data_IF_475439840296
#
_entry.id   IF_475439840296
#
_cell.length_a   1.000
_cell.length_b   1.000
_cell.length_c   1.000
_cell.angle_alpha   90.00
_cell.angle_beta   90.00
_cell.angle_gamma   90.00
#
_symmetry.space_group_name_H-M   'P 1'
#
loop_
_entity.id
_entity.type
_entity.pdbx_description
1 polymer ?
#
# COMPACT_ATOMS: atom_id res chain seq x y z
N UNK A 1 -26.42 7.65 -16.70
CA UNK A 1 -25.53 7.00 -16.75
C UNK A 1 -24.50 6.06 -16.00
N UNK A 2 -23.63 5.20 -16.41
CA UNK A 2 -22.84 4.04 -15.09
C UNK A 2 -21.81 4.51 -15.05
N UNK A 3 -21.62 5.05 -13.79
CA UNK A 3 -20.43 6.01 -13.13
C UNK A 3 -19.16 4.78 -14.08
N UNK A 4 -19.04 3.98 -14.03
CA UNK A 4 -17.75 3.09 -14.95
C UNK A 4 -17.76 3.02 -15.94
N UNK A 5 -18.35 3.88 -16.84
CA UNK A 5 -18.05 3.93 -18.37
C UNK A 5 -17.20 5.57 -18.65
N UNK A 6 -16.15 4.79 -19.17
CA UNK A 6 -14.98 5.68 -19.45
C UNK A 6 -14.83 6.03 -20.70
N UNK A 7 -15.50 5.37 -21.48
CA UNK A 7 -15.47 5.77 -22.92
C UNK A 7 -16.17 6.71 -23.58
N UNK A 8 -17.31 7.28 -22.60
CA UNK A 8 -18.04 8.36 -23.27
C UNK A 8 -17.75 9.81 -22.41
N UNK A 9 -18.02 11.02 -23.36
CA UNK A 9 -17.96 12.21 -22.51
C UNK A 9 -16.45 13.34 -22.67
N UNK A 10 -16.25 14.40 -21.75
CA UNK A 10 -15.09 15.14 -22.11
C UNK A 10 -13.87 14.29 -21.40
N UNK A 11 -12.90 14.30 -22.04
CA UNK A 11 -11.74 13.62 -21.79
C UNK A 11 -11.21 14.55 -20.34
N UNK A 12 -10.68 15.52 -20.51
CA UNK A 12 -10.50 16.67 -19.12
C UNK A 12 -11.54 16.27 -17.87
N UNK A 13 -12.58 15.83 -18.23
CA UNK A 13 -13.55 16.21 -16.82
C UNK A 13 -13.41 14.71 -16.46
N UNK A 14 -13.69 13.56 -17.23
CA UNK A 14 -12.85 12.42 -16.62
C UNK A 14 -11.38 12.33 -16.19
N UNK A 15 -10.94 13.04 -16.46
CA UNK A 15 -9.18 12.68 -16.04
C UNK A 15 -9.49 13.49 -14.51
N UNK A 16 -10.04 14.33 -14.53
CA UNK A 16 -10.55 15.06 -13.09
C UNK A 16 -11.36 14.37 -12.15
N UNK A 17 -12.13 13.57 -12.32
CA UNK A 17 -12.70 12.96 -11.70
C UNK A 17 -12.19 11.51 -11.06
N UNK A 18 -11.43 11.24 -11.71
CA UNK A 18 -10.42 10.12 -11.13
C UNK A 18 -8.75 10.59 -10.59
N UNK A 19 -8.86 12.02 -10.98
CA UNK A 19 -7.24 12.21 -10.58
C UNK A 19 -7.74 12.65 -9.18
N UNK A 20 -8.76 13.85 -8.88
CA UNK A 20 -9.35 14.57 -7.75
C UNK A 20 -9.34 13.34 -6.53
N UNK A 21 -9.98 11.64 -6.20
CA UNK A 21 -10.22 11.04 -5.36
C UNK A 21 -8.74 10.10 -5.37
N UNK A 22 -8.18 10.45 -6.23
CA UNK A 22 -6.69 9.49 -6.14
C UNK A 22 -5.44 10.62 -5.53
N UNK A 23 -5.63 11.35 -5.65
CA UNK A 23 -4.92 12.93 -4.89
C UNK A 23 -5.29 13.02 -3.41
N UNK A 24 -6.85 13.20 -3.72
CA UNK A 24 -7.34 13.30 -1.61
C UNK A 24 -6.67 11.96 -0.72
N UNK A 25 -7.01 10.17 -1.82
CA UNK A 25 -6.72 9.02 -0.95
C UNK A 25 -5.14 9.77 -0.69
N UNK A 26 -4.32 10.36 -1.60
CA UNK A 26 -2.92 10.48 -1.26
C UNK A 26 -2.59 11.25 0.04
N UNK A 27 -3.38 12.80 0.00
CA UNK A 27 -3.35 13.36 0.94
C UNK A 27 -3.44 12.62 2.87
N UNK A 28 -4.83 12.02 2.33
CA UNK A 28 -5.38 11.35 3.82
C UNK A 28 -3.79 10.83 4.46
N UNK A 29 -3.43 9.48 3.34
CA UNK A 29 -2.08 8.55 3.87
C UNK A 29 -1.41 9.42 4.14
N UNK A 30 -0.80 10.72 3.42
CA UNK A 30 0.26 11.35 4.12
C UNK A 30 -0.19 11.91 5.93
N UNK A 31 -1.49 12.47 5.69
CA UNK A 31 -2.17 13.38 7.19
C UNK A 31 -1.67 12.08 8.30
N UNK A 32 -1.99 10.57 7.99
CA UNK A 32 -2.13 9.67 8.63
C UNK A 32 -0.82 9.15 9.43
N UNK A 33 -0.15 9.49 8.25
CA UNK A 33 1.28 8.69 8.41
C UNK A 33 2.09 9.94 9.54
N UNK A 34 2.24 11.44 9.44
CA UNK A 34 2.07 12.57 10.05
C UNK A 34 1.70 11.98 11.70
N UNK A 35 0.16 11.87 11.90
CA UNK A 35 -0.27 11.69 13.35
C UNK A 35 0.72 10.25 13.72
N UNK A 36 0.85 8.94 13.44
CA UNK A 36 0.96 8.16 13.85
C UNK A 36 2.49 8.29 14.22
N UNK A 37 3.39 9.03 13.18
CA UNK A 37 4.33 9.51 13.75
C UNK A 37 4.54 10.34 14.82
N UNK A 38 3.89 11.69 15.28
CA UNK A 38 3.60 12.11 16.31
C UNK A 38 3.31 11.22 17.47
N UNK A 39 2.06 10.41 17.30
CA UNK A 39 2.02 9.72 18.97
C UNK A 39 3.46 9.28 18.99
N UNK A 40 4.29 7.84 17.92
CA UNK A 40 5.44 7.64 18.38
C UNK A 40 6.58 8.34 18.67
N UNK A 41 6.46 9.72 18.62
CA UNK A 41 7.37 10.55 18.69
C UNK A 41 7.19 10.97 20.74
N UNK A 42 6.39 11.33 20.96
CA UNK A 42 5.55 11.74 21.92
C UNK A 42 5.54 10.26 23.35
N UNK A 43 5.53 9.05 22.94
CA UNK A 43 6.15 7.68 24.05
C UNK A 43 6.70 8.22 24.76
N UNK A 44 6.78 8.51 26.02
CA UNK A 44 7.81 8.66 27.20
C UNK A 44 9.29 7.76 26.95
N UNK A 45 9.86 8.56 27.85
CA UNK A 45 10.97 8.20 27.23
C UNK A 45 11.94 7.34 26.38
N UNK A 46 10.92 6.90 25.69
CA UNK A 46 11.58 5.90 24.29
C UNK A 46 11.52 6.44 22.96
N UNK A 47 10.42 7.76 23.09
CA UNK A 47 9.89 8.15 21.63
C UNK A 47 10.85 8.58 20.66
N UNK A 48 11.82 9.68 20.91
CA UNK A 48 12.97 9.25 19.97
C UNK A 48 13.97 8.12 19.43
N UNK A 49 13.92 6.90 19.97
CA UNK A 49 14.63 5.56 19.59
C UNK A 49 13.58 5.11 18.54
N UNK A 50 12.31 4.86 19.77
CA UNK A 50 10.90 4.38 18.54
C UNK A 50 10.93 4.85 17.03
N UNK A 51 10.89 6.50 17.41
CA UNK A 51 11.38 7.22 15.47
C UNK A 51 11.91 6.83 15.14
N UNK A 52 12.86 6.90 15.58
CA UNK A 52 14.27 6.22 14.57
C UNK A 52 14.15 4.99 14.17
N UNK A 53 13.47 4.14 15.28
CA UNK A 53 13.45 2.70 14.52
C UNK A 53 12.20 2.60 13.69
N UNK A 54 11.40 3.28 13.29
CA UNK A 54 10.36 3.45 12.07
C UNK A 54 11.01 3.70 11.23
N UNK A 55 11.89 5.06 11.33
CA UNK A 55 12.70 5.75 10.15
C UNK A 55 13.21 4.48 9.28
N UNK A 56 14.18 3.37 10.45
CA UNK A 56 15.55 2.89 9.54
C UNK A 56 14.28 1.89 8.95
N UNK A 57 13.26 1.56 9.35
CA UNK A 57 12.60 0.21 8.49
C UNK A 57 12.00 0.94 7.29
N UNK A 58 11.80 2.17 6.95
CA UNK A 58 11.25 2.76 5.63
C UNK A 58 12.10 2.10 4.29
N UNK A 59 13.52 1.77 4.51
CA UNK A 59 13.94 1.10 3.14
C UNK A 59 13.01 -0.29 2.75
N UNK A 60 12.92 -0.86 4.13
CA UNK A 60 12.14 -2.20 3.82
C UNK A 60 10.73 -1.66 3.52
N UNK A 61 9.69 -1.00 3.83
CA UNK A 61 8.31 -0.71 3.64
C UNK A 61 8.27 -0.15 2.06
N UNK A 62 9.79 0.38 1.34
CA UNK A 62 9.78 0.69 0.44
C UNK A 62 9.43 -0.22 -0.81
N UNK A 63 10.59 -1.64 -0.27
CA UNK A 63 10.51 -2.95 -1.22
C UNK A 63 9.53 -3.55 -1.01
N UNK A 64 8.68 -3.43 0.12
CA UNK A 64 7.18 -4.21 0.01
C UNK A 64 6.12 -3.49 -0.87
N UNK A 65 6.15 -1.69 -0.68
CA UNK A 65 5.39 -1.48 -1.63
C UNK A 65 5.78 -1.63 -3.00
N UNK A 66 6.97 -1.45 -3.24
CA UNK A 66 7.40 -1.81 -5.25
C UNK A 66 6.98 -3.20 -5.28
N UNK A 67 7.26 -4.16 -4.88
CA UNK A 67 6.46 -5.65 -4.83
C UNK A 67 4.94 -5.20 -4.86
N UNK A 68 4.34 -4.67 -4.12
CA UNK A 68 2.35 -4.53 -4.21
C UNK A 68 2.34 -3.91 -5.61
N UNK A 69 2.92 -2.83 -6.24
CA UNK A 69 2.59 -2.10 -7.19
C UNK A 69 3.20 -2.64 -8.80
N UNK A 70 4.20 -3.84 -8.32
CA UNK A 70 4.50 -4.56 -9.40
C UNK A 70 2.90 -5.51 -10.13
N UNK A 71 2.51 -5.84 -9.08
CA UNK A 71 1.47 -6.71 -9.49
C UNK A 71 0.27 -5.97 -9.96
N UNK A 72 -0.16 -4.45 -9.35
CA UNK A 72 -0.86 -3.81 -9.61
C UNK A 72 -0.87 -2.50 -10.89
N UNK A 73 0.31 -2.61 -11.17
CA UNK A 73 0.55 -1.56 -12.05
C UNK A 73 1.42 -2.37 -13.65
N UNK A 74 1.59 -3.80 -13.53
CA UNK A 74 1.70 -4.66 -14.59
C UNK A 74 0.41 -4.91 -15.10
N UNK A 75 -0.55 -5.71 -14.44
CA UNK A 75 -1.72 -6.47 -14.49
C UNK A 75 -2.95 -5.35 -14.73
N UNK A 76 -3.27 -4.19 -13.92
CA UNK A 76 -4.38 -3.53 -14.12
C UNK A 76 -4.50 -3.26 -15.60
N UNK A 77 -3.85 -2.28 -16.21
CA UNK A 77 -3.98 -1.66 -17.58
C UNK A 77 -4.59 -2.74 -18.42
N UNK A 78 -4.05 -4.03 -18.59
CA UNK A 78 -4.06 -5.11 -19.19
C UNK A 78 -5.53 -5.56 -19.21
N UNK A 79 -5.98 -5.54 -17.62
CA UNK A 79 -7.62 -5.91 -17.30
C UNK A 79 -8.35 -4.74 -17.71
N UNK A 80 -8.50 -3.36 -17.77
CA UNK A 80 -8.96 -2.25 -18.29
C UNK A 80 -8.86 -2.31 -19.90
N UNK A 81 -7.64 -2.76 -20.54
CA UNK A 81 -7.92 -2.84 -22.50
C UNK A 81 -8.85 -4.44 -22.13
N UNK A 82 -8.68 -5.39 -21.81
CA UNK A 82 -9.82 -6.59 -21.84
C UNK A 82 -11.13 -5.95 -21.74
N UNK A 83 -11.42 -5.09 -20.32
CA UNK A 83 -12.82 -4.60 -19.95
C UNK A 83 -13.22 -4.12 -21.36
N UNK A 84 -12.40 -2.91 -21.73
CA UNK A 84 -12.86 -2.25 -22.82
C UNK A 84 -13.27 -2.69 -24.18
N UNK A 85 -12.52 -3.87 -24.56
CA UNK A 85 -13.22 -4.72 -25.51
C UNK A 85 -14.15 -5.62 -24.97
N UNK A 86 -14.97 -5.54 -23.98
CA UNK A 86 -15.94 -6.56 -23.57
C UNK A 86 -15.62 -8.06 -23.04
N UNK A 87 -14.38 -8.18 -23.15
CA UNK A 87 -13.73 -9.46 -22.87
C UNK A 87 -13.37 -9.70 -21.56
N UNK A 88 -14.79 -9.79 -20.80
CA UNK A 88 -14.84 -9.70 -18.88
C UNK A 88 -14.14 -10.96 -18.47
N UNK A 89 -14.10 -12.08 -18.89
CA UNK A 89 -13.35 -13.43 -18.90
C UNK A 89 -11.89 -13.78 -18.47
N UNK A 90 -11.41 -12.70 -19.50
CA UNK A 90 -9.88 -12.09 -19.76
C UNK A 90 -9.85 -11.29 -18.42
N UNK A 91 -10.22 -10.46 -18.54
CA UNK A 91 -10.09 -9.59 -17.39
C UNK A 91 -9.80 -10.27 -16.21
N UNK A 92 -10.78 -10.80 -15.62
CA UNK A 92 -11.19 -11.90 -14.55
C UNK A 92 -10.02 -12.74 -14.23
N UNK A 93 -9.60 -12.94 -15.35
CA UNK A 93 -8.14 -13.79 -15.44
C UNK A 93 -6.87 -13.19 -15.00
N UNK A 94 -7.02 -11.86 -15.63
CA UNK A 94 -5.78 -11.33 -15.28
C UNK A 94 -5.69 -10.75 -14.21
N UNK A 95 -6.75 -10.80 -13.17
CA UNK A 95 -7.02 -9.86 -11.66
C UNK A 95 -6.54 -11.38 -10.79
N UNK A 96 -7.32 -12.76 -11.63
CA UNK A 96 -7.37 -13.40 -10.37
C UNK A 96 -5.63 -13.90 -10.42
N UNK A 97 -5.20 -13.72 -11.60
CA UNK A 97 -3.81 -14.48 -11.70
C UNK A 97 -2.56 -13.52 -11.36
N UNK A 98 -3.30 -12.16 -11.03
CA UNK A 98 -1.91 -11.14 -10.46
C UNK A 98 -1.99 -11.19 -8.94
N UNK A 99 -3.17 -11.62 -8.42
CA UNK A 99 -3.72 -11.52 -7.19
C UNK A 99 -2.76 -12.95 -6.74
N UNK A 100 -2.84 -14.13 -7.03
CA UNK A 100 -2.26 -15.42 -7.11
C UNK A 100 -0.83 -15.12 -7.23
N UNK A 101 -0.30 -14.37 -8.08
CA UNK A 101 1.35 -13.94 -7.88
C UNK A 101 1.65 -13.01 -6.51
N UNK A 102 0.82 -12.78 -6.46
CA UNK A 102 0.64 -11.49 -5.63
C UNK A 102 0.78 -12.08 -3.90
N UNK A 103 0.14 -12.43 -4.18
CA UNK A 103 -0.14 -13.53 -2.93
C UNK A 103 1.32 -14.53 -2.67
N UNK A 104 1.81 -15.50 -3.71
CA UNK A 104 2.81 -15.79 -3.79
C UNK A 104 4.48 -15.03 -3.25
N UNK A 105 4.06 -13.65 -4.04
CA UNK A 105 5.40 -12.88 -3.41
C UNK A 105 5.22 -12.67 -1.92
N UNK A 106 3.67 -12.44 -1.56
CA UNK A 106 3.87 -11.49 -0.40
C UNK A 106 4.24 -12.48 0.66
N UNK A 107 4.02 -14.01 0.57
CA UNK A 107 4.55 -14.86 1.14
C UNK A 107 5.75 -15.29 1.14
N UNK A 108 6.57 -15.38 0.00
CA UNK A 108 8.20 -14.91 0.05
C UNK A 108 9.34 -14.05 0.91
N UNK A 109 7.99 -12.79 0.52
CA UNK A 109 8.90 -11.37 0.72
C UNK A 109 8.53 -11.53 2.48
N UNK A 110 7.57 -11.96 3.17
CA UNK A 110 7.38 -11.68 4.29
C UNK A 110 8.22 -12.74 5.13
N UNK A 111 8.34 -14.41 4.50
CA UNK A 111 9.23 -15.13 5.14
C UNK A 111 10.88 -14.17 5.01
N UNK A 112 11.45 -13.78 4.18
CA UNK A 112 12.33 -13.66 3.77
C UNK A 112 13.32 -12.47 4.39
N UNK A 113 11.94 -11.26 4.35
CA UNK A 113 12.09 -10.05 5.61
C UNK A 113 12.14 -10.27 6.87
N UNK A 114 11.19 -10.89 7.44
CA UNK A 114 11.49 -11.41 8.92
C UNK A 114 12.37 -11.76 9.57
N UNK A 115 13.18 -13.21 8.69
CA UNK A 115 14.57 -13.88 9.13
C UNK A 115 15.56 -12.76 8.77
N UNK A 116 16.03 -11.66 7.85
CA UNK A 116 16.78 -10.69 7.33
C UNK A 116 16.60 -9.31 8.32
N UNK A 117 15.64 -9.23 8.57
CA UNK A 117 15.25 -8.41 9.38
C UNK A 117 16.84 -7.39 10.37
N UNK A 118 17.37 -8.24 11.17
CA UNK A 118 17.94 -7.96 12.30
C UNK A 118 18.95 -7.30 11.54
N UNK A 119 19.70 -8.05 10.28
CA UNK A 119 20.65 -8.35 9.76
C UNK A 119 20.67 -6.41 8.30
N UNK A 120 18.70 -6.05 7.82
CA UNK A 120 18.90 -5.25 7.19
C UNK A 120 18.72 -4.41 8.02
N UNK A 121 18.52 -3.99 9.23
CA UNK A 121 18.39 -3.13 9.96
C UNK A 121 19.70 -2.43 10.64
N UNK A 122 20.47 -3.32 11.00
CA UNK A 122 21.99 -3.19 11.30
C UNK A 122 22.29 -2.11 9.88
N UNK A 123 22.25 -2.67 8.96
CA UNK A 123 22.79 -2.41 7.58
C UNK A 123 22.05 -0.74 7.09
N UNK A 124 20.93 -0.68 7.35
CA UNK A 124 20.67 0.84 7.62
C UNK A 124 21.12 1.79 8.42
N UNK A 125 22.04 1.32 9.30
CA UNK A 125 22.43 2.11 10.50
C UNK A 125 21.76 2.01 11.78
N UNK A 126 21.09 1.03 12.15
CA UNK A 126 20.65 0.51 13.42
C UNK A 126 21.17 0.36 14.47
N UNK A 127 21.69 1.58 15.70
CA UNK A 127 22.34 0.94 16.47
C UNK A 127 21.90 -0.02 17.78
N UNK A 128 22.93 -0.40 18.48
CA UNK A 128 22.16 -1.37 19.87
C UNK A 128 21.04 -0.97 20.87
N UNK A 129 20.78 0.58 20.72
CA UNK A 129 19.73 1.08 21.33
C UNK A 129 18.40 1.04 20.45
N UNK A 130 18.85 1.52 19.04
CA UNK A 130 17.44 1.75 18.44
C UNK A 130 17.13 0.15 17.52
N UNK A 131 18.00 -0.85 17.79
CA UNK A 131 17.39 -2.05 17.00
C UNK A 131 16.36 -2.71 17.90
N UNK A 132 16.55 -2.49 18.94
CA UNK A 132 15.23 -3.76 19.12
C UNK A 132 13.92 -3.17 19.24
N UNK A 133 13.79 -1.72 19.12
CA UNK A 133 12.64 -0.86 18.65
C UNK A 133 12.33 -0.91 17.16
N UNK A 134 12.88 -0.98 16.77
CA UNK A 134 13.27 -1.45 14.43
C UNK A 134 12.61 -2.52 14.68
N UNK A 135 13.20 -3.42 15.31
CA UNK A 135 12.47 -5.26 15.41
C UNK A 135 11.38 -5.47 15.39
N UNK A 136 10.71 -4.78 16.51
CA UNK A 136 9.82 -4.67 17.22
C UNK A 136 8.71 -4.18 16.41
N UNK A 137 8.97 -3.63 15.80
CA UNK A 137 7.97 -2.33 14.90
C UNK A 137 8.13 -3.24 13.39
N UNK A 138 9.31 -2.98 13.28
CA UNK A 138 9.29 -4.73 11.69
C UNK A 138 8.95 -5.54 11.41
N UNK A 139 8.96 -6.82 12.58
CA UNK A 139 8.53 -8.08 12.63
C UNK A 139 6.74 -7.82 12.28
N UNK A 140 6.07 -7.00 13.55
CA UNK A 140 4.34 -6.79 13.41
C UNK A 140 3.79 -6.03 12.10
N UNK A 141 5.42 -5.28 11.32
CA UNK A 141 4.52 -4.72 10.09
C UNK A 141 4.99 -5.97 8.68
N UNK A 142 5.66 -6.86 8.48
CA UNK A 142 6.03 -7.14 8.07
C UNK A 142 5.10 -8.82 7.81
N UNK A 143 4.92 -8.99 9.30
CA UNK A 143 3.78 -10.07 9.46
C UNK A 143 2.42 -9.81 8.71
N UNK A 144 2.31 -8.60 9.00
CA UNK A 144 1.27 -7.80 8.04
C UNK A 144 1.31 -7.65 6.89
N UNK A 145 2.10 -7.56 6.05
CA UNK A 145 2.78 -6.80 4.65
C UNK A 145 1.73 -7.63 3.52
N UNK A 146 1.35 -9.58 4.07
CA UNK A 146 0.70 -9.77 3.16
C UNK A 146 -0.97 -9.37 2.77
N UNK A 147 -1.23 -8.65 3.80
CA UNK A 147 -2.49 -7.59 3.91
C UNK A 147 -2.11 -6.36 2.89
N UNK A 148 -1.15 -5.42 3.36
CA UNK A 148 -0.79 -4.43 3.15
C UNK A 148 -0.39 -4.33 1.18
N UNK A 149 0.21 -5.68 0.69
CA UNK A 149 0.16 -6.07 -0.45
C UNK A 149 -0.97 -5.97 -1.38
N UNK A 150 -1.55 -7.21 -0.73
CA UNK A 150 -2.76 -7.26 -1.11
C UNK A 150 -4.21 -5.98 -1.46
N UNK A 151 -3.72 -5.22 -0.03
CA UNK A 151 -4.72 -3.93 -0.09
C UNK A 151 -4.13 -3.28 -1.42
N UNK A 152 -3.07 -2.64 -1.28
CA UNK A 152 -2.01 -2.31 -2.71
C UNK A 152 -2.43 -2.53 -3.98
N UNK A 153 -1.58 -3.92 -4.15
CA UNK A 153 -2.03 -4.38 -5.41
C UNK A 153 -2.90 -4.06 -6.30
N UNK A 154 -4.94 -4.65 -5.07
CA UNK A 154 -6.06 -4.55 -5.47
C UNK A 154 -6.29 -3.26 -5.50
N UNK A 155 -5.96 -2.47 -5.49
CA UNK A 155 -6.29 -1.09 -5.61
C UNK A 155 -6.37 -0.22 -6.84
N UNK A 156 -5.03 -0.77 -7.21
CA UNK A 156 -4.91 -0.16 -8.44
C UNK A 156 -6.41 -0.52 -9.52
N UNK A 157 -6.58 -2.12 -9.66
CA UNK A 157 -7.51 -2.49 -10.10
C UNK A 157 -9.12 -2.03 -10.00
N UNK A 158 -9.44 -1.54 -8.64
CA UNK A 158 -10.34 -0.26 -8.49
C UNK A 158 -10.06 0.63 -8.82
N UNK A 159 -9.25 0.92 -9.38
CA UNK A 159 -9.33 2.29 -9.96
C UNK A 159 -9.32 2.36 -11.14
N UNK A 160 -8.66 1.44 -12.06
CA UNK A 160 -8.81 1.53 -13.22
C UNK A 160 -10.04 0.93 -13.96
N UNK A 161 -10.99 0.46 -13.24
CA UNK A 161 -11.76 0.10 -13.56
C UNK A 161 -13.17 1.25 -13.55
N UNK A 162 -12.55 2.27 -13.22
CA UNK A 162 -13.28 3.84 -13.15
C UNK A 162 -14.11 3.97 -11.82
N UNK A 163 -13.61 3.23 -10.57
CA UNK A 163 -13.90 3.26 -9.58
C UNK A 163 -12.92 4.02 -8.17
N UNK A 164 -12.60 5.40 -8.79
CA UNK A 164 -11.68 5.94 -7.76
C UNK A 164 -11.91 6.26 -6.57
N UNK A 165 -13.43 6.49 -6.34
CA UNK A 165 -14.06 6.82 -5.17
C UNK A 165 -13.92 6.15 -4.13
N UNK A 166 -13.87 4.59 -4.78
CA UNK A 166 -14.41 3.32 -3.93
C UNK A 166 -12.59 3.06 -3.05
N UNK A 167 -11.60 3.41 -4.10
CA UNK A 167 -10.64 3.38 -4.28
C UNK A 167 -10.14 4.21 -2.62
N UNK A 168 -10.24 5.50 -2.59
CA UNK A 168 -10.18 6.55 -2.02
C UNK A 168 -10.66 6.38 -0.42
N UNK A 169 -11.97 5.53 -0.40
CA UNK A 169 -13.15 5.04 0.69
C UNK A 169 -12.17 4.25 1.25
N UNK A 170 -11.64 3.10 0.80
CA UNK A 170 -10.80 2.06 1.30
C UNK A 170 -9.58 2.60 2.25
N UNK A 171 -8.84 3.70 1.53
CA UNK A 171 -7.81 4.60 2.33
C UNK A 171 -8.30 5.18 3.29
N UNK A 172 -9.42 5.93 3.51
CA UNK A 172 -9.77 6.80 4.67
C UNK A 172 -10.31 6.10 5.34
N UNK A 173 -10.97 4.50 5.54
CA UNK A 173 -11.54 3.84 6.54
C UNK A 173 -10.33 3.52 6.76
N UNK A 174 -9.27 2.88 6.46
CA UNK A 174 -8.12 2.40 7.03
C UNK A 174 -7.45 3.58 7.85
N UNK A 175 -6.98 4.66 7.53
CA UNK A 175 -6.72 5.84 7.72
C UNK A 175 -7.57 6.04 9.21
N UNK A 176 -8.68 6.21 9.06
CA UNK A 176 -9.65 6.47 10.23
C UNK A 176 -9.73 5.37 11.28
N UNK A 177 -9.33 4.27 11.04
CA UNK A 177 -9.28 3.21 11.80
C UNK A 177 -7.70 2.77 12.58
N UNK A 178 -6.52 3.57 11.72
CA UNK A 178 -5.58 3.31 12.43
C UNK A 178 -5.34 4.38 13.36
N UNK A 179 -5.92 5.74 13.43
CA UNK A 179 -5.74 7.21 14.23
C UNK A 179 -7.22 6.70 15.55
N UNK A 180 -7.60 6.05 15.36
CA UNK A 180 -8.93 5.49 16.52
C UNK A 180 -7.97 4.15 16.97
N UNK A 181 -6.98 3.74 16.40
CA UNK A 181 -6.48 2.52 17.54
C UNK A 181 -5.44 2.89 18.19
N UNK A 182 -4.53 3.91 17.53
CA UNK A 182 -3.29 4.81 18.29
C UNK A 182 -3.80 5.21 19.46
#
# INVERSE_FOLDING_TARGET
MNKGDLGQGNVVRRMAQMAIPAVLGQVVNLLYNIVDRIYIGHIPEIGGSALTGVGLFTPILMLITAFAMLAGAGGAPRAAIAMGKGEKDTAEKIVGNCFTVLMIIAALLTAALYFSAPVLLRFFGASDVTLPYALDYSRIYILGSIFVLSTMGLNVFITTQGFPQLSMLTTVIGAVTNIVLD
#
